data_IF_993863353284
#
_entry.id   IF_993863353284
#
_cell.length_a   1.000
_cell.length_b   1.000
_cell.length_c   1.000
_cell.angle_alpha   90.00
_cell.angle_beta   90.00
_cell.angle_gamma   90.00
#
_symmetry.space_group_name_H-M   'P 1'
#
loop_
_entity.id
_entity.type
_entity.pdbx_description
1 polymer ?
#
# COMPACT_ATOMS: atom_id res chain seq x y z
N UNK A 1 6.69 -13.04 7.25
CA UNK A 1 7.65 -12.86 8.45
C UNK A 1 6.83 -10.94 9.08
N UNK A 2 6.66 -10.28 9.58
CA UNK A 2 6.83 -8.98 9.73
C UNK A 2 7.98 -8.39 10.57
N UNK A 3 8.37 -7.36 10.28
CA UNK A 3 9.64 -6.79 11.19
C UNK A 3 9.26 -5.37 10.80
N UNK A 4 10.12 -4.67 12.55
CA UNK A 4 9.75 -3.33 12.72
C UNK A 4 10.19 -2.63 11.05
N UNK A 5 11.30 -3.22 10.48
CA UNK A 5 11.79 -2.39 9.45
C UNK A 5 11.14 -2.34 8.47
N UNK A 6 10.13 -3.95 8.05
CA UNK A 6 9.62 -3.76 7.05
C UNK A 6 8.59 -2.71 7.34
N UNK A 7 7.89 -2.56 8.35
CA UNK A 7 6.54 -1.49 8.74
C UNK A 7 7.74 0.11 7.98
N UNK A 8 8.59 0.32 8.95
CA UNK A 8 8.90 1.31 8.67
C UNK A 8 9.48 1.84 7.22
N UNK A 9 9.53 0.87 6.22
CA UNK A 9 10.09 0.90 5.25
C UNK A 9 8.71 1.24 4.34
N UNK A 10 7.62 0.48 4.62
CA UNK A 10 6.52 0.71 4.22
C UNK A 10 5.37 2.15 4.68
N UNK A 11 5.85 2.41 5.83
CA UNK A 11 5.11 3.62 6.06
C UNK A 11 6.13 4.80 5.46
N UNK A 12 7.34 4.88 4.85
CA UNK A 12 8.09 5.45 3.80
C UNK A 12 7.00 5.67 2.68
N UNK A 13 7.09 4.54 2.34
CA UNK A 13 6.54 4.58 0.99
C UNK A 13 5.28 4.94 1.11
N UNK A 14 4.58 4.83 1.50
CA UNK A 14 3.04 4.98 1.58
C UNK A 14 2.43 6.60 2.55
N UNK A 15 3.38 6.73 3.61
CA UNK A 15 3.15 7.72 4.68
C UNK A 15 2.02 7.44 5.77
N UNK A 16 1.02 6.23 5.19
CA UNK A 16 0.15 5.77 6.45
C UNK A 16 1.00 5.77 7.80
N UNK A 17 -0.02 5.17 9.22
CA UNK A 17 0.15 5.06 10.49
C UNK A 17 0.82 3.76 10.25
N UNK A 18 1.40 3.65 11.20
CA UNK A 18 2.58 2.64 11.24
C UNK A 18 1.38 1.42 11.48
N UNK A 19 0.53 1.87 12.26
CA UNK A 19 -0.63 0.77 12.51
C UNK A 19 -1.58 -0.09 11.08
N UNK A 20 -1.03 0.40 10.28
CA UNK A 20 -2.10 0.44 8.90
C UNK A 20 -1.23 -0.57 7.98
N UNK A 21 0.18 -0.07 8.47
CA UNK A 21 1.33 -0.24 7.29
C UNK A 21 1.39 -2.15 7.97
N UNK A 22 1.19 -2.01 9.49
CA UNK A 22 1.49 -3.15 9.93
C UNK A 22 0.40 -4.54 9.64
N UNK A 23 -0.72 -3.86 10.46
CA UNK A 23 -1.51 -4.90 9.14
C UNK A 23 -1.67 -5.14 7.92
N UNK A 24 -1.69 -4.47 7.36
CA UNK A 24 -1.39 -4.68 5.70
C UNK A 24 -0.24 -5.69 5.65
N UNK A 25 1.07 -5.62 6.29
CA UNK A 25 2.08 -6.44 5.92
C UNK A 25 1.58 -7.91 7.09
N UNK A 26 0.96 -8.00 7.79
CA UNK A 26 0.58 -9.15 8.07
C UNK A 26 -0.14 -9.59 7.40
N UNK A 27 -1.33 -9.13 6.38
CA UNK A 27 -1.88 -9.90 5.77
C UNK A 27 -1.32 -10.13 4.29
N UNK A 28 -0.04 -9.30 3.81
CA UNK A 28 0.77 -9.60 3.03
C UNK A 28 2.13 -10.73 3.35
N UNK A 29 2.21 -10.79 4.56
CA UNK A 29 2.95 -12.01 4.82
C UNK A 29 3.97 -11.21 5.06
N UNK A 30 4.44 -9.70 4.83
CA UNK A 30 5.77 -9.18 5.31
C UNK A 30 6.11 -8.70 3.54
N UNK A 31 5.04 -8.90 2.50
CA UNK A 31 5.52 -8.50 1.53
C UNK A 31 5.08 -7.37 1.33
N UNK A 32 6.18 -6.01 0.95
CA UNK A 32 5.83 -4.56 0.61
C UNK A 32 5.11 -4.10 -0.51
N UNK A 33 4.98 -4.87 -1.58
CA UNK A 33 4.46 -4.43 -2.64
C UNK A 33 2.33 -5.19 -2.57
N UNK A 34 2.78 -6.40 -1.83
CA UNK A 34 1.11 -6.99 -1.48
C UNK A 34 0.74 -5.93 -0.63
N UNK A 35 1.42 -5.47 0.52
CA UNK A 35 0.90 -4.49 1.67
C UNK A 35 -0.25 -2.85 1.14
N UNK A 36 0.56 -2.79 0.46
CA UNK A 36 0.69 -1.44 -0.65
C UNK A 36 -0.82 -1.74 -1.26
N UNK A 37 -0.77 -3.09 -2.15
CA UNK A 37 -2.46 -3.22 -2.96
C UNK A 37 -3.08 -3.17 -1.59
N UNK A 38 -2.91 -4.12 -0.43
CA UNK A 38 -4.21 -4.12 0.60
C UNK A 38 -4.17 -3.32 1.05
N UNK A 39 -3.45 -1.80 1.16
CA UNK A 39 -3.69 -0.45 1.83
C UNK A 39 -4.90 -0.11 0.62
N UNK A 40 -4.25 -0.19 -0.62
CA UNK A 40 -5.37 0.59 -1.43
C UNK A 40 -6.77 -0.34 -1.59
N UNK A 41 -6.81 -1.26 -1.39
CA UNK A 41 -8.15 -1.98 -1.67
C UNK A 41 -8.66 -1.37 -0.37
N UNK A 42 -8.16 -1.77 0.72
CA UNK A 42 -9.20 -0.98 1.98
C UNK A 42 -9.04 0.53 2.25
N UNK A 43 -9.38 1.49 1.18
CA UNK A 43 -9.14 2.32 0.94
C UNK A 43 -8.22 3.51 2.15
N UNK A 44 -7.49 2.65 2.36
CA UNK A 44 -6.55 3.74 3.28
C UNK A 44 -5.24 4.39 2.33
N UNK A 45 -4.75 4.03 1.19
CA UNK A 45 -4.10 4.58 0.44
C UNK A 45 -5.00 4.82 -0.89
N UNK A 46 -5.23 5.65 -1.35
CA UNK A 46 -6.18 6.85 -1.88
C UNK A 46 -5.26 6.37 -3.83
N UNK A 47 -5.94 6.25 -3.96
CA UNK A 47 -5.69 5.53 -5.62
C UNK A 47 -4.94 6.88 -6.46
N UNK A 48 -5.70 7.83 -6.32
CA UNK A 48 -5.47 8.88 -6.81
C UNK A 48 -3.92 9.42 -6.54
N UNK A 49 -3.46 9.03 -5.94
CA UNK A 49 -1.66 9.54 -5.82
C UNK A 49 -0.99 9.01 -7.07
N UNK A 50 -1.65 8.15 -7.47
CA UNK A 50 -0.86 7.63 -8.87
C UNK A 50 -2.04 8.03 -10.09
N UNK A 51 -1.48 9.13 -10.19
CA UNK A 51 -3.09 9.77 -11.44
C UNK A 51 -2.71 9.23 -12.43
N UNK A 52 -1.54 9.19 -12.95
CA UNK A 52 -1.38 9.02 -14.05
C UNK A 52 -2.19 8.41 -15.35
N UNK A 53 -2.47 7.23 -14.70
CA UNK A 53 -2.60 6.56 -14.84
C UNK A 53 -4.17 6.93 -16.07
N UNK A 54 -4.44 6.65 -16.15
CA UNK A 54 -5.05 6.56 -16.64
C UNK A 54 -5.42 6.55 -17.46
N UNK A 55 -5.55 6.67 -17.59
CA UNK A 55 -5.83 6.13 -18.49
C UNK A 55 -6.92 6.16 -19.27
N UNK A 56 -6.11 5.93 -19.41
CA UNK A 56 -7.27 5.53 -19.99
C UNK A 56 -7.72 5.50 -20.89
N UNK A 57 -8.25 4.73 -20.67
CA UNK A 57 -8.48 4.42 -21.01
C UNK A 57 -9.77 4.05 -21.93
N UNK A 58 -10.08 4.08 -22.17
CA UNK A 58 -9.96 3.65 -23.23
C UNK A 58 -11.32 3.33 -23.84
N UNK A 59 -11.50 3.33 -23.87
CA UNK A 59 -12.13 2.88 -23.69
C UNK A 59 -12.43 2.61 -24.60
N UNK A 60 -12.75 2.97 -24.61
CA UNK A 60 -13.93 2.46 -25.04
C UNK A 60 -13.55 2.26 -25.57
#
# INVERSE_FOLDING_TARGET
>A
MVTAQLVKELRERTGISMMDCKTALMESDGDIEKAIEVLRKKSVLKAETVSYTHLTLPTT
#
